data_IF_283993915446
#
_entry.id   IF_283993915446
#
_cell.length_a   1.000
_cell.length_b   1.000
_cell.length_c   1.000
_cell.angle_alpha   90.00
_cell.angle_beta   90.00
_cell.angle_gamma   90.00
#
_symmetry.space_group_name_H-M   'P 1'
#
loop_
_entity.id
_entity.type
_entity.pdbx_description
1 polymer ?
#
# COMPACT_ATOMS: atom_id res chain seq x y z
N UNK A 1 -17.49 2.79 -3.90
CA UNK A 1 -16.57 3.84 -3.78
C UNK A 1 -15.95 4.10 -2.50
N UNK A 2 -14.94 3.75 -2.18
CA UNK A 2 -14.31 3.82 -0.69
C UNK A 2 -13.30 5.01 -0.14
N UNK A 3 -13.27 6.18 -1.46
CA UNK A 3 -12.21 7.12 -1.50
C UNK A 3 -12.33 8.24 -0.01
N UNK A 4 -13.55 8.30 0.68
CA UNK A 4 -13.01 9.06 2.02
C UNK A 4 -12.96 8.65 2.70
N UNK A 5 -12.99 7.01 3.23
CA UNK A 5 -12.44 6.23 4.04
C UNK A 5 -11.22 6.03 3.92
N UNK A 6 -10.79 5.95 2.59
CA UNK A 6 -8.98 5.46 2.03
C UNK A 6 -8.35 7.28 2.19
N UNK A 7 -8.85 7.95 2.47
CA UNK A 7 -8.28 9.47 2.83
C UNK A 7 -8.13 9.43 4.30
N UNK A 8 -8.56 9.01 4.95
CA UNK A 8 -8.18 8.66 6.42
C UNK A 8 -7.41 7.78 6.76
N UNK A 9 -6.44 7.27 5.85
CA UNK A 9 -5.45 6.52 5.88
C UNK A 9 -4.45 7.04 4.98
N UNK A 10 -4.06 7.96 4.37
CA UNK A 10 -3.04 8.89 3.52
C UNK A 10 -2.69 9.73 4.57
N UNK A 11 -1.64 9.57 4.42
CA UNK A 11 -0.04 10.41 5.46
C UNK A 11 -0.15 9.68 6.66
N UNK A 12 -0.74 8.64 7.11
CA UNK A 12 -0.39 7.89 8.37
C UNK A 12 0.84 6.86 8.15
N UNK A 13 1.32 7.06 9.17
CA UNK A 13 2.46 5.92 9.36
C UNK A 13 1.64 4.51 9.95
N UNK A 14 1.73 3.67 9.03
CA UNK A 14 1.05 2.12 9.26
C UNK A 14 1.93 1.24 8.86
N UNK A 15 1.92 0.07 9.42
CA UNK A 15 2.38 -1.22 8.62
C UNK A 15 1.57 -2.21 7.88
N UNK A 16 2.23 -2.80 7.09
CA UNK A 16 1.24 -3.34 5.71
C UNK A 16 0.38 -4.02 6.11
N UNK A 17 0.84 -4.73 7.56
CA UNK A 17 -0.26 -5.83 8.22
C UNK A 17 -1.59 -5.29 8.69
N UNK A 18 -1.00 -4.20 9.44
CA UNK A 18 -2.40 -3.20 9.89
C UNK A 18 -3.29 -2.63 8.74
N UNK A 19 -2.25 -1.99 7.80
CA UNK A 19 -3.24 -1.40 6.44
C UNK A 19 -4.22 -2.48 5.84
N UNK A 20 -3.99 -3.92 5.37
CA UNK A 20 -4.54 -5.04 5.23
C UNK A 20 -5.84 -4.80 6.20
N UNK A 21 -5.85 -4.57 7.72
CA UNK A 21 -7.31 -4.99 8.12
C UNK A 21 -7.88 -4.33 8.30
N UNK A 22 -7.20 -2.69 7.85
CA UNK A 22 -7.84 -1.56 7.70
C UNK A 22 -9.45 -1.39 6.57
N UNK A 23 -8.10 -2.04 5.36
CA UNK A 23 -8.81 -2.27 4.28
C UNK A 23 -9.83 -2.98 4.21
N UNK A 24 -9.71 -4.28 4.58
CA UNK A 24 -10.85 -5.19 5.34
C UNK A 24 -11.75 -4.49 6.06
N UNK A 25 -11.83 -3.89 6.78
CA UNK A 25 -12.96 -3.23 7.81
C UNK A 25 -13.94 -1.85 6.92
N UNK A 26 -13.04 -1.92 6.01
CA UNK A 26 -13.69 -0.42 5.03
C UNK A 26 -14.24 -0.97 3.91
N UNK A 27 -13.63 -2.44 3.25
CA UNK A 27 -14.45 -2.60 1.90
C UNK A 27 -15.34 -3.75 2.22
N UNK A 28 -15.35 -4.69 3.81
CA UNK A 28 -16.06 -5.45 4.00
C UNK A 28 -15.71 -7.23 3.08
N UNK A 29 -14.01 -6.90 2.80
CA UNK A 29 -13.89 -8.19 2.42
C UNK A 29 -12.69 -8.52 2.59
N UNK A 30 -12.14 -9.71 2.54
CA UNK A 30 -11.12 -10.29 3.27
C UNK A 30 -9.60 -10.63 2.09
N UNK A 31 -8.70 -10.14 2.83
CA UNK A 31 -7.58 -10.25 1.48
C UNK A 31 -6.60 -11.36 1.95
N UNK A 32 -6.16 -11.48 0.54
CA UNK A 32 -5.49 -12.83 0.27
C UNK A 32 -3.85 -13.39 1.21
N UNK A 33 -3.21 -12.12 1.03
CA UNK A 33 -2.28 -12.06 1.34
C UNK A 33 -1.91 -10.15 2.19
N UNK A 34 -2.18 -10.27 3.52
CA UNK A 34 -2.06 -9.22 4.82
C UNK A 34 -0.82 -8.45 4.53
N UNK A 35 0.04 -8.66 3.36
CA UNK A 35 1.29 -7.71 3.05
C UNK A 35 1.33 -7.19 1.81
N UNK A 36 0.31 -7.49 0.89
CA UNK A 36 0.15 -7.30 -0.35
C UNK A 36 1.34 -8.08 -1.36
N UNK A 37 1.50 -7.55 -2.60
CA UNK A 37 2.42 -7.75 -3.56
C UNK A 37 3.19 -6.47 -3.34
N UNK A 38 4.69 -6.82 -3.10
CA UNK A 38 4.91 -4.82 -3.10
C UNK A 38 6.15 -5.34 -4.38
N UNK A 39 5.54 -3.92 -5.44
CA UNK A 39 6.77 -3.18 -5.99
C UNK A 39 7.49 -1.80 -5.79
N UNK A 40 8.58 -1.88 -6.40
CA UNK A 40 9.63 -1.16 -5.99
C UNK A 40 8.69 0.46 -7.31
N UNK A 41 8.50 1.42 -6.79
CA UNK A 41 8.12 2.15 -8.33
C UNK A 41 9.76 3.25 -8.13
N UNK A 42 9.84 2.41 -9.71
CA UNK A 42 11.38 2.92 -10.22
C UNK A 42 11.50 4.12 -11.23
N UNK A 43 11.24 5.74 -10.30
CA UNK A 43 11.13 6.76 -11.40
C UNK A 43 12.01 6.93 -12.27
N UNK A 44 11.61 7.04 -13.89
CA UNK A 44 12.53 6.81 -14.52
C UNK A 44 13.79 7.81 -14.73
N UNK A 45 13.32 9.33 -14.22
CA UNK A 45 14.94 10.02 -13.48
C UNK A 45 14.76 10.11 -12.22
N UNK A 46 16.56 9.22 -11.86
CA UNK A 46 17.14 9.40 -10.73
C UNK A 46 16.67 10.46 -10.10
N UNK A 47 16.00 10.64 -8.97
CA UNK A 47 15.88 11.98 -7.95
C UNK A 47 16.75 11.53 -6.77
N UNK A 48 17.60 11.92 -6.93
CA UNK A 48 18.74 12.21 -6.14
C UNK A 48 18.99 12.52 -4.68
N UNK A 49 17.68 13.70 -4.76
CA UNK A 49 17.93 14.32 -3.81
C UNK A 49 16.65 14.09 -2.44
N UNK A 50 16.55 12.71 -2.70
CA UNK A 50 15.37 12.43 -1.81
C UNK A 50 15.78 11.75 -0.90
N UNK A 51 15.58 11.73 0.52
CA UNK A 51 16.31 10.44 1.48
C UNK A 51 15.21 9.02 1.74
N UNK A 52 13.89 8.98 0.75
CA UNK A 52 13.21 8.31 0.25
C UNK A 52 12.58 7.56 -0.79
N UNK A 53 12.30 6.57 -0.84
CA UNK A 53 11.66 5.48 -1.93
C UNK A 53 10.58 5.35 -1.45
N UNK A 54 9.70 4.86 -3.12
CA UNK A 54 8.81 4.70 -3.16
C UNK A 54 8.21 3.38 -3.63
N UNK A 55 7.48 2.55 -3.16
CA UNK A 55 7.02 1.75 -3.30
C UNK A 55 4.58 1.97 -3.37
N UNK A 56 4.12 0.28 -4.25
CA UNK A 56 3.26 -0.13 -4.48
C UNK A 56 2.81 -1.32 -4.03
N UNK A 57 2.01 -1.47 -2.96
CA UNK A 57 1.74 -2.69 -2.50
C UNK A 57 0.27 -2.97 -2.83
N UNK A 58 0.12 -4.39 -3.80
CA UNK A 58 -0.69 -4.28 -3.84
C UNK A 58 -1.82 -5.61 -3.38
N UNK A 59 -3.00 -5.02 -2.55
CA UNK A 59 -3.61 -6.29 -2.06
C UNK A 59 -4.65 -6.59 -2.58
N UNK A 60 -4.76 -8.21 -2.60
CA UNK A 60 -5.96 -8.47 -3.41
C UNK A 60 -7.24 -9.61 -2.41
N UNK A 61 -8.37 -8.54 -3.02
CA UNK A 61 -9.83 -8.71 -1.98
C UNK A 61 -10.33 -10.12 -2.46
N UNK A 62 -10.80 -11.10 -2.03
CA UNK A 62 -11.53 -12.17 -2.06
C UNK A 62 -12.37 -11.71 -3.13
N UNK A 63 -13.16 -10.96 -3.25
CA UNK A 63 -14.21 -10.60 -4.44
C UNK A 63 -13.60 -10.16 -5.57
N UNK A 64 -13.94 -10.96 -6.39
CA UNK A 64 -14.15 -10.51 -7.69
C UNK A 64 -13.17 -10.41 -8.54
N UNK A 65 -11.87 -10.86 -8.05
CA UNK A 65 -10.25 -10.33 -8.34
C UNK A 65 -10.23 -8.55 -8.15
N UNK A 66 -10.81 -7.91 -6.93
CA UNK A 66 -10.56 -6.79 -6.60
C UNK A 66 -9.28 -6.25 -6.15
N UNK A 67 -8.98 -5.36 -6.40
CA UNK A 67 -8.04 -4.92 -5.84
C UNK A 67 -7.81 -3.88 -4.76
N UNK A 68 -6.59 -3.33 -4.11
CA UNK A 68 -6.40 -2.28 -3.66
C UNK A 68 -4.94 -1.95 -3.65
N UNK A 69 -4.69 -0.95 -4.19
CA UNK A 69 -3.12 -0.41 -4.64
C UNK A 69 -3.09 0.88 -3.53
N UNK A 70 -2.14 0.61 -2.78
CA UNK A 70 -1.28 1.51 -1.47
C UNK A 70 -0.22 1.96 -2.18
N UNK A 71 0.01 3.14 -2.70
CA UNK A 71 1.34 3.82 -2.59
C UNK A 71 2.19 3.84 -1.18
N UNK A 72 3.05 4.03 -1.21
CA UNK A 72 3.74 4.26 0.09
C UNK A 72 5.11 4.97 -0.09
N UNK A 73 5.81 5.46 0.92
CA UNK A 73 7.23 5.89 1.35
C UNK A 73 7.78 4.79 2.24
N UNK A 74 9.14 5.00 2.18
CA UNK A 74 10.11 4.41 3.16
C UNK A 74 11.43 5.05 3.15
N UNK A 75 12.23 4.67 4.49
CA UNK A 75 13.78 5.55 4.49
C UNK A 75 14.34 4.82 2.70
N UNK A 76 15.22 5.53 1.86
CA UNK A 76 16.08 4.59 1.32
C UNK A 76 17.26 3.98 1.96
N UNK A 77 16.97 2.23 0.89
CA UNK A 77 17.75 1.81 1.27
C UNK A 77 17.66 0.57 2.04
N UNK A 78 15.97 0.64 2.70
CA UNK A 78 15.81 -0.62 3.08
C UNK A 78 15.72 -1.62 2.54
N UNK A 79 15.68 -2.81 3.17
CA UNK A 79 15.41 -4.42 2.17
C UNK A 79 14.27 -4.84 2.49
N UNK A 80 13.81 -4.81 0.90
CA UNK A 80 12.38 -5.25 0.48
C UNK A 80 11.78 -6.08 1.16
N UNK A 81 12.66 -7.22 2.26
CA UNK A 81 11.82 -8.33 2.90
C UNK A 81 11.56 -7.25 3.96
N UNK A 82 11.96 -6.54 4.58
CA UNK A 82 11.82 -5.74 6.23
C UNK A 82 10.52 -4.93 5.96
N UNK A 83 10.24 -4.64 5.16
CA UNK A 83 9.27 -3.89 4.44
C UNK A 83 7.58 -4.16 4.96
N UNK A 84 7.63 -5.57 5.59
CA UNK A 84 6.49 -5.75 5.96
C UNK A 84 6.27 -5.76 7.20
N UNK A 85 7.68 -5.53 8.16
CA UNK A 85 7.72 -5.33 9.64
C UNK A 85 7.97 -4.16 10.16
N UNK A 86 8.33 -3.04 9.60
CA UNK A 86 8.38 -1.67 9.50
C UNK A 86 6.98 -1.13 9.09
N UNK A 87 6.76 0.12 9.83
CA UNK A 87 5.72 1.56 9.37
C UNK A 87 6.23 1.86 8.49
N UNK A 88 5.44 2.29 7.56
CA UNK A 88 5.70 2.73 5.99
C UNK A 88 4.56 4.37 5.88
N UNK A 89 5.08 5.24 5.17
CA UNK A 89 3.75 6.51 5.26
C UNK A 89 2.83 6.14 3.60
N UNK A 90 1.67 6.03 3.76
CA UNK A 90 0.67 5.86 3.06
C UNK A 90 0.77 7.26 2.33
N UNK A 91 0.72 7.28 0.66
CA UNK A 91 0.47 8.58 0.04
C UNK A 91 -0.49 8.01 -0.62
N UNK A 92 -0.83 7.29 -1.24
CA UNK A 92 -2.21 7.01 -1.98
C UNK A 92 -2.87 6.08 -1.86
N UNK A 93 -4.18 5.21 -1.58
CA UNK A 93 -5.11 4.23 -2.01
C UNK A 93 -5.97 4.76 -2.97
N UNK A 94 -5.76 3.56 -3.77
CA UNK A 94 -6.73 3.30 -4.98
C UNK A 94 -7.33 1.98 -5.17
N UNK A 95 -8.75 1.61 -5.22
CA UNK A 95 -9.67 0.45 -5.80
C UNK A 95 -9.77 0.22 -6.38
N UNK A 96 -9.12 -0.96 -7.07
CA UNK A 96 -9.05 -1.27 -8.42
C UNK A 96 -10.33 -2.14 -9.24
N UNK A 97 -11.45 -2.01 -9.08
CA UNK A 97 -12.48 -3.53 -9.50
C UNK A 97 -12.05 -3.77 -10.84
N UNK A 98 -12.07 -5.41 -11.33
CA UNK A 98 -11.80 -6.02 -12.29
C UNK A 98 -13.54 -6.40 -13.20
N UNK A 99 -14.24 -5.62 -13.57
CA UNK A 99 -14.95 -5.78 -14.26
C UNK A 99 -15.67 -6.40 -15.42
#
# INVERSE_FOLDING_TARGET
MYEKEFRLLEGRDISLIELGRELENITGYSIIDSTGELQRSIALKPNFDHDWETYTATYRLNHKNDFVDAVFTTQKGQKPERLKEVPVTIQLLSYISRV
#
